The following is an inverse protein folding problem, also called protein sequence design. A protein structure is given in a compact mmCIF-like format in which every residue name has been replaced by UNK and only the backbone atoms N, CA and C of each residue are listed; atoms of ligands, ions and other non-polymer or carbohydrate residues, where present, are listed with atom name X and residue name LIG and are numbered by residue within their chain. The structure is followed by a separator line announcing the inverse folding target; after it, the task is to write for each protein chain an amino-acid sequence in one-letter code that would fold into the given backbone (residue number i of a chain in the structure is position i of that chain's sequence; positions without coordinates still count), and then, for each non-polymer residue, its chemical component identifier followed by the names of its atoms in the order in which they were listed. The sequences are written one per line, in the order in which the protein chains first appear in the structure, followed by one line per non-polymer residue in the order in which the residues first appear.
data_IF_365033007502
#
_entry.id   IF_365033007502
#
_cell.length_a   1.000
_cell.length_b   1.000
_cell.length_c   1.000
_cell.angle_alpha   90.00
_cell.angle_beta   90.00
_cell.angle_gamma   90.00
#
_symmetry.space_group_name_H-M   'P 1'
#
loop_
_entity.id
_entity.type
_entity.pdbx_description
1 polymer ?
#
# COMPACT_ATOMS: atom_id res chain seq x y z
N UNK A 1 -11.33 -6.15 -3.71
CA UNK A 1 -9.95 -5.89 -4.25
C UNK A 1 -10.37 -6.43 -6.07
N UNK A 2 -9.85 -5.42 -7.16
CA UNK A 2 -9.50 -5.61 -8.14
C UNK A 2 -8.45 -6.34 -8.04
N UNK A 3 -8.16 -7.61 -8.60
CA UNK A 3 -6.83 -8.22 -8.81
C UNK A 3 -5.65 -7.34 -9.06
N UNK A 4 -6.07 -6.40 -10.26
CA UNK A 4 -4.73 -5.29 -10.92
C UNK A 4 -4.59 -4.82 -9.04
N UNK A 5 -5.24 -4.25 -8.55
CA UNK A 5 -4.66 -3.31 -7.69
C UNK A 5 -3.86 -4.14 -6.72
N UNK A 6 -4.17 -5.64 -6.77
CA UNK A 6 -2.55 -6.40 -5.28
C UNK A 6 -1.75 -6.09 -6.36
N UNK A 7 -1.68 -6.79 -7.56
CA UNK A 7 -0.27 -6.10 -8.52
C UNK A 7 0.53 -5.21 -8.40
N UNK A 8 -0.47 -3.85 -8.85
CA UNK A 8 0.14 -2.63 -8.21
C UNK A 8 0.73 -2.54 -6.46
N UNK A 9 -0.19 -3.19 -5.67
CA UNK A 9 0.42 -3.05 -4.71
C UNK A 9 2.01 -3.94 -4.97
N UNK A 10 2.07 -4.71 -5.08
CA UNK A 10 3.40 -5.29 -5.04
C UNK A 10 4.57 -5.11 -5.75
N UNK A 11 4.38 -4.26 -7.02
CA UNK A 11 5.35 -3.47 -7.81
C UNK A 11 5.32 -2.22 -7.37
N UNK A 12 4.36 -1.39 -7.07
CA UNK A 12 4.12 0.03 -6.49
C UNK A 12 3.31 -0.03 -5.30
N UNK A 13 4.16 0.35 -4.42
CA UNK A 13 3.24 -0.14 -3.09
C UNK A 13 2.46 1.57 -2.55
N UNK A 14 3.40 2.56 -2.83
CA UNK A 14 3.02 3.68 -2.94
C UNK A 14 1.91 4.53 -3.41
N UNK A 15 1.92 3.78 -4.56
CA UNK A 15 1.07 3.83 -5.91
C UNK A 15 -0.02 3.06 -5.17
N UNK A 16 -0.72 2.27 -5.02
CA UNK A 16 -2.04 1.26 -4.86
C UNK A 16 -2.40 2.06 -3.56
N UNK A 17 -1.82 2.36 -2.95
CA UNK A 17 -2.50 3.65 -1.63
C UNK A 17 -3.18 4.91 -1.69
N UNK A 18 -2.40 5.76 -2.69
CA UNK A 18 -3.23 6.80 -3.28
C UNK A 18 -4.83 7.20 -2.95
N UNK A 19 -5.59 5.95 -3.34
CA UNK A 19 -7.18 6.01 -3.23
C UNK A 19 -7.36 6.09 -1.55
N UNK A 20 -6.45 5.46 -0.69
CA UNK A 20 -6.84 5.01 1.08
C UNK A 20 -6.17 6.40 1.27
N UNK A 21 -5.66 7.70 0.97
CA UNK A 21 -5.41 9.02 1.22
C UNK A 21 -3.92 9.32 1.71
N UNK A 22 -3.58 10.86 1.35
CA UNK A 22 -2.23 10.95 1.79
C UNK A 22 -1.42 10.81 3.32
N UNK A 23 -2.02 9.85 4.32
CA UNK A 23 -1.62 9.49 5.80
C UNK A 23 -1.18 8.16 5.37
N UNK A 24 -1.97 7.63 4.38
CA UNK A 24 -1.48 6.01 4.22
C UNK A 24 -0.17 6.08 3.24
N UNK A 25 -0.31 6.92 2.43
CA UNK A 25 1.06 7.01 1.48
C UNK A 25 2.63 7.08 2.06
N UNK A 26 2.27 8.21 2.98
CA UNK A 26 3.22 8.51 3.76
C UNK A 26 3.51 7.17 4.57
N UNK A 27 3.14 6.79 5.09
CA UNK A 27 3.29 5.43 5.97
C UNK A 27 3.64 4.40 5.02
N UNK A 28 2.91 4.09 3.46
CA UNK A 28 3.49 3.02 3.00
C UNK A 28 4.73 3.60 2.02
N UNK A 29 4.41 4.75 1.83
CA UNK A 29 6.26 5.38 1.42
C UNK A 29 8.07 4.84 2.74
N UNK A 30 7.73 5.81 3.56
CA UNK A 30 8.44 5.18 4.66
C UNK A 30 8.81 3.98 4.88
N UNK A 31 7.67 3.19 4.69
CA UNK A 31 8.41 1.54 4.99
C UNK A 31 8.83 0.86 3.73
N UNK A 32 8.30 1.31 3.06
CA UNK A 32 8.72 0.95 1.44
C UNK A 32 10.89 1.21 1.38
N UNK A 33 10.64 2.85 2.17
CA UNK A 33 12.10 3.13 1.87
C UNK A 33 13.17 1.86 3.01
N UNK A 34 12.68 2.08 4.15
CA UNK A 34 13.04 1.36 4.93
C UNK A 34 12.84 -0.68 4.62
N UNK A 35 12.57 -1.07 3.82
CA UNK A 35 12.86 -2.35 3.05
C UNK A 35 11.62 -2.41 2.19
N UNK A 36 11.19 -3.08 1.10
CA UNK A 36 10.32 -3.64 0.11
C UNK A 36 9.26 -4.44 0.31
N UNK A 37 9.51 -5.16 0.99
CA UNK A 37 9.09 -6.61 2.33
C UNK A 37 7.52 -5.58 3.28
N UNK A 38 7.83 -4.53 4.47
CA UNK A 38 7.51 -4.05 5.40
C UNK A 38 6.35 -3.13 4.05
N UNK A 39 6.79 -2.32 2.89
CA UNK A 39 6.19 -1.40 2.12
C UNK A 39 4.43 -2.29 1.51
N UNK A 40 4.90 -3.43 1.11
CA UNK A 40 4.08 -4.25 0.15
C UNK A 40 3.26 -4.39 1.20
N UNK A 41 3.54 -5.40 2.41
CA UNK A 41 2.39 -5.55 3.66
C UNK A 41 1.74 -4.41 3.75
N UNK A 42 2.46 -3.49 4.59
CA UNK A 42 1.35 -2.22 5.17
C UNK A 42 0.31 -1.75 4.08
N UNK A 43 0.87 -1.78 2.90
CA UNK A 43 0.16 -1.77 0.98
C UNK A 43 -1.26 -2.53 1.44
N UNK A 44 -0.87 -3.95 1.35
CA UNK A 44 -1.84 -4.88 1.44
C UNK A 44 -3.02 -4.89 2.64
N UNK A 45 -2.29 -3.95 3.67
CA UNK A 45 -3.37 -4.31 5.20
C UNK A 45 -4.06 -2.93 5.13
N UNK A 46 -3.79 -1.92 4.44
CA UNK A 46 -4.65 -0.79 4.45
C UNK A 46 -5.94 -1.12 3.25
N UNK A 47 -4.82 -1.50 2.15
CA UNK A 47 -6.22 -2.23 0.63
C UNK A 47 -7.28 -2.67 1.67
N UNK A 48 -7.11 -4.18 2.26
CA UNK A 48 -7.83 -5.31 2.90
C UNK A 48 -8.28 -4.62 3.98
N UNK A 49 -8.23 -3.18 4.71
CA UNK A 49 -8.65 -2.56 5.78
C UNK A 49 -10.43 -2.59 4.95
N UNK A 50 -11.71 -3.38 6.16
CA UNK A 50 -12.76 -2.73 5.96
C UNK A 50 -13.42 -1.84 6.60
N UNK A 51 -13.50 -1.13 7.90
CA UNK A 51 -12.93 -0.17 8.64
C UNK A 51 -12.70 1.16 8.09
N UNK A 52 -12.50 1.32 6.99
CA UNK A 52 -12.13 2.53 5.78
C UNK A 52 -12.53 2.91 4.84
#
# INVERSE_FOLDING_TARGET
MSFWRVLLAIFFPPLSVLDKGCGSILIVFLLWLCGWVPGVIAALVILNNPDR
#
